data_IF_836524860580
#
_entry.id   IF_836524860580
#
_cell.length_a   1.000
_cell.length_b   1.000
_cell.length_c   1.000
_cell.angle_alpha   90.00
_cell.angle_beta   90.00
_cell.angle_gamma   90.00
#
_symmetry.space_group_name_H-M   'P 1'
#
loop_
_entity.id
_entity.type
_entity.pdbx_description
1 polymer ?
#
# COMPACT_ATOMS: atom_id res chain seq x y z
N UNK A 1 12.86 4.28 -12.67
CA UNK A 1 11.44 3.46 -12.58
C UNK A 1 10.52 3.40 -11.62
N UNK A 2 10.39 3.31 -10.63
CA UNK A 2 9.94 3.30 -9.66
C UNK A 2 8.98 4.19 -8.80
N UNK A 3 9.92 5.57 -9.39
CA UNK A 3 8.81 6.73 -9.36
C UNK A 3 7.65 7.31 -10.68
N UNK A 4 8.38 6.71 -11.41
CA UNK A 4 7.34 6.91 -12.90
C UNK A 4 5.70 5.73 -12.48
N UNK A 5 6.48 4.87 -12.11
CA UNK A 5 5.07 3.51 -11.64
C UNK A 5 3.95 4.43 -10.72
N UNK A 6 4.80 4.93 -9.60
CA UNK A 6 4.21 5.51 -8.64
C UNK A 6 3.38 6.75 -8.98
N UNK A 7 3.88 7.76 -10.08
CA UNK A 7 3.74 8.82 -10.51
C UNK A 7 2.30 8.62 -11.13
N UNK A 8 1.91 7.32 -12.37
CA UNK A 8 1.16 6.73 -12.64
C UNK A 8 -0.01 6.12 -11.81
N UNK A 9 -0.01 5.66 -10.67
CA UNK A 9 -0.82 5.17 -9.99
C UNK A 9 -1.64 6.50 -9.56
N UNK A 10 -0.69 7.35 -9.03
CA UNK A 10 -1.04 8.32 -8.08
C UNK A 10 -2.16 9.51 -8.87
N UNK A 11 -1.93 9.55 -10.47
CA UNK A 11 -2.47 10.24 -11.53
C UNK A 11 -3.77 9.06 -11.53
N UNK A 12 -3.54 8.34 -11.70
CA UNK A 12 -4.95 7.66 -12.20
C UNK A 12 -5.67 7.64 -10.52
N UNK A 13 -5.88 7.20 -9.52
CA UNK A 13 -6.13 7.88 -8.42
C UNK A 13 -7.16 9.55 -8.24
N UNK A 14 -6.30 10.44 -8.28
CA UNK A 14 -6.38 11.75 -8.56
C UNK A 14 -7.29 12.02 -9.52
N UNK A 15 -8.04 10.79 -10.70
CA UNK A 15 -8.99 10.93 -11.59
C UNK A 15 -10.02 10.20 -11.04
N UNK A 16 -10.29 9.43 -9.98
CA UNK A 16 -11.73 8.86 -9.82
C UNK A 16 -12.29 9.35 -9.11
N UNK A 17 -13.84 9.33 -9.26
CA UNK A 17 -15.06 10.25 -8.74
C UNK A 17 -15.39 9.66 -7.20
N UNK A 18 -14.96 8.12 -7.43
CA UNK A 18 -15.28 7.39 -5.80
C UNK A 18 -13.88 7.37 -4.95
N UNK A 19 -14.11 8.33 -3.94
CA UNK A 19 -12.53 8.08 -3.37
C UNK A 19 -12.72 7.13 -2.33
N UNK A 20 -12.72 5.72 -2.49
CA UNK A 20 -12.12 4.52 -1.51
C UNK A 20 -11.29 4.91 0.01
N UNK A 21 -11.52 5.15 0.48
CA UNK A 21 -11.21 5.60 1.65
C UNK A 21 -10.02 4.27 2.02
N UNK A 22 -9.91 2.89 1.92
CA UNK A 22 -8.82 2.14 1.80
C UNK A 22 -8.21 1.81 0.80
N UNK A 23 -8.64 2.40 -0.35
CA UNK A 23 -7.43 2.62 -1.34
C UNK A 23 -6.47 3.90 -1.18
N UNK A 24 -6.89 4.64 -0.77
CA UNK A 24 -6.62 6.18 -0.20
C UNK A 24 -5.30 5.97 1.00
N UNK A 25 -5.53 4.96 1.51
CA UNK A 25 -4.59 4.16 2.87
C UNK A 25 -3.47 3.78 2.01
N UNK A 26 -3.51 3.28 1.25
CA UNK A 26 -2.39 2.23 0.56
C UNK A 26 -1.15 3.08 -0.28
N UNK A 27 -2.19 4.31 -0.74
CA UNK A 27 -1.28 5.19 -1.09
C UNK A 27 -0.74 6.00 -0.61
N UNK A 28 -1.01 6.52 0.98
CA UNK A 28 -0.29 7.35 2.24
C UNK A 28 1.01 6.26 2.15
N UNK A 29 0.56 4.89 2.27
CA UNK A 29 1.61 4.14 2.62
C UNK A 29 3.09 4.26 1.03
N UNK A 30 2.08 3.86 0.02
CA UNK A 30 2.59 4.05 -1.30
C UNK A 30 4.15 5.31 -1.30
N UNK A 31 3.43 6.65 -0.88
CA UNK A 31 4.00 7.88 -0.40
C UNK A 31 5.28 7.77 0.41
N UNK A 32 5.02 7.35 1.68
CA UNK A 32 5.64 7.24 2.78
C UNK A 32 6.99 6.36 2.32
N UNK A 33 6.84 5.04 1.22
CA UNK A 33 7.83 4.40 0.80
C UNK A 33 9.03 5.15 0.35
N UNK A 34 8.31 6.11 -1.34
CA UNK A 34 8.81 7.09 -2.10
C UNK A 34 9.81 7.89 -1.29
N UNK A 35 8.97 8.57 -0.28
CA UNK A 35 9.78 9.97 -0.09
C UNK A 35 11.15 9.57 0.73
N UNK A 36 11.62 8.26 1.40
CA UNK A 36 12.89 7.91 1.39
C UNK A 36 13.94 8.18 -0.11
N UNK A 37 12.82 7.95 -1.16
CA UNK A 37 13.74 8.49 -2.66
C UNK A 37 14.57 9.86 -2.39
N UNK A 38 13.40 10.44 -2.14
CA UNK A 38 14.08 12.39 -2.05
C UNK A 38 15.45 12.61 -1.41
N UNK A 39 15.43 11.65 -0.85
CA UNK A 39 17.35 11.74 0.15
C UNK A 39 18.46 11.99 -1.33
N UNK A 40 18.33 11.07 -2.57
CA UNK A 40 18.92 11.06 -3.75
C UNK A 40 18.71 12.02 -4.26
N UNK A 41 18.32 13.72 -3.93
CA UNK A 41 18.35 14.61 -4.44
C UNK A 41 19.87 15.56 -3.53
N UNK A 42 19.92 14.80 -2.75
CA UNK A 42 21.64 15.30 -1.96
C UNK A 42 22.84 14.58 -2.64
N UNK A 43 22.85 13.29 -3.60
CA UNK A 43 23.32 12.44 -3.70
C UNK A 43 23.70 13.17 -5.25
N UNK A 44 24.98 12.78 -5.46
CA UNK A 44 25.54 13.42 -7.30
C UNK A 44 25.39 12.28 -7.98
N UNK A 45 24.80 11.97 -9.31
CA UNK A 45 24.88 10.68 -9.86
C UNK A 45 25.88 10.29 -10.23
N UNK A 46 27.16 10.99 -10.36
CA UNK A 46 28.42 10.67 -10.90
C UNK A 46 28.94 9.79 -9.60
N UNK A 47 28.51 10.22 -7.86
CA UNK A 47 29.24 10.06 -6.83
C UNK A 47 29.27 8.35 -6.75
N UNK A 48 30.56 8.31 -6.52
CA UNK A 48 31.74 6.87 -6.55
C UNK A 48 31.51 6.10 -5.07
N UNK A 49 31.11 4.91 -4.60
CA UNK A 49 31.27 4.41 -3.62
C UNK A 49 32.40 3.29 -3.54
N UNK A 50 33.04 2.73 -2.72
CA UNK A 50 33.93 1.39 -2.88
C UNK A 50 33.14 0.86 -1.60
N UNK A 51 33.32 -0.67 -1.84
CA UNK A 51 33.52 -1.33 -1.12
C UNK A 51 34.32 -2.81 -1.34
N UNK A 52 34.22 -4.13 -0.53
CA UNK A 52 35.55 -4.89 -1.37
C UNK A 52 35.02 -5.51 -2.46
N UNK A 53 34.13 -5.32 -2.91
CA UNK A 53 33.91 -5.98 -4.42
C UNK A 53 33.97 -4.83 -5.69
N UNK A 54 34.40 -3.62 -5.23
CA UNK A 54 35.00 -2.67 -5.95
C UNK A 54 34.16 -1.13 -5.91
N UNK A 55 34.05 -0.63 -7.07
CA UNK A 55 33.76 1.01 -7.02
C UNK A 55 32.09 0.67 -7.82
N UNK A 56 31.17 1.41 -7.29
CA UNK A 56 30.01 1.14 -7.96
C UNK A 56 29.12 2.55 -6.92
N UNK A 57 27.84 2.66 -7.80
CA UNK A 57 26.78 3.94 -7.70
C UNK A 57 25.58 3.92 -6.95
N UNK A 58 24.97 4.69 -6.40
CA UNK A 58 23.68 4.88 -5.70
C UNK A 58 22.99 4.38 -6.72
N UNK A 59 22.96 4.27 -8.04
CA UNK A 59 21.97 3.70 -9.02
C UNK A 59 22.38 2.52 -9.37
N UNK A 60 24.01 1.81 -9.17
CA UNK A 60 23.71 0.76 -9.21
C UNK A 60 23.55 -0.47 -8.05
N UNK A 61 23.41 0.62 -6.48
CA UNK A 61 22.56 -0.32 -5.28
C UNK A 61 21.55 -0.29 -5.80
N UNK A 62 20.74 0.55 -6.15
CA UNK A 62 18.87 0.62 -6.18
C UNK A 62 18.35 0.93 -7.09
N UNK A 63 19.11 -0.11 -8.21
CA UNK A 63 18.26 -0.45 -10.02
C UNK A 63 17.33 -1.25 -9.59
N UNK A 64 17.99 -2.85 -9.10
CA UNK A 64 17.06 -3.68 -8.67
C UNK A 64 16.33 -3.69 -8.17
N UNK A 65 15.83 -3.09 -6.96
CA UNK A 65 15.24 -2.84 -5.98
C UNK A 65 14.23 -1.73 -6.51
N UNK A 66 14.44 -0.69 -7.33
CA UNK A 66 13.73 0.40 -7.97
C UNK A 66 12.97 -0.46 -9.22
N UNK A 67 12.98 -1.78 -9.70
CA UNK A 67 12.40 -2.90 -10.21
C UNK A 67 11.53 -3.31 -9.49
N UNK A 68 11.65 -3.83 -8.76
CA UNK A 68 10.88 -4.65 -8.04
C UNK A 68 9.69 -3.92 -7.24
N UNK A 69 9.70 -2.64 -6.71
CA UNK A 69 9.09 -1.99 -6.38
C UNK A 69 8.35 -1.35 -7.43
N UNK A 70 9.01 -0.91 -8.38
CA UNK A 70 7.63 -0.46 -9.64
C UNK A 70 6.49 -1.66 -9.76
N UNK A 71 7.23 -3.45 -9.72
CA UNK A 71 6.40 -3.95 -10.08
C UNK A 71 5.43 -4.12 -8.82
N UNK A 72 5.89 -4.12 -7.72
CA UNK A 72 4.72 -3.97 -6.52
C UNK A 72 4.12 -2.81 -6.41
N UNK A 73 3.77 -1.79 -6.95
CA UNK A 73 2.74 -0.40 -7.19
C UNK A 73 1.61 -0.60 -8.46
N UNK A 74 2.77 -1.35 -9.20
CA UNK A 74 1.78 -1.32 -10.55
C UNK A 74 0.84 -2.50 -10.33
N UNK A 75 0.88 -3.69 -9.66
CA UNK A 75 0.54 -4.93 -9.01
C UNK A 75 -0.29 -4.19 -8.16
N UNK A 76 -0.21 -3.64 -7.23
CA UNK A 76 -1.31 -2.68 -6.36
C UNK A 76 -2.20 -2.36 -6.71
N UNK A 77 -1.77 -0.96 -7.53
CA UNK A 77 -2.71 -0.06 -8.44
C UNK A 77 -3.62 -1.26 -9.51
N UNK A 78 -3.27 -2.39 -10.01
CA UNK A 78 -4.03 -3.09 -10.65
C UNK A 78 -5.17 -3.59 -9.71
N UNK A 79 -4.86 -4.39 -8.55
CA UNK A 79 -5.57 -4.82 -7.36
C UNK A 79 -6.88 -3.60 -7.01
N UNK A 80 -6.28 -2.44 -7.07
CA UNK A 80 -7.01 -0.66 -6.10
C UNK A 80 -8.06 -0.46 -7.57
N UNK A 81 -7.52 -1.15 -8.62
CA UNK A 81 -8.21 -0.76 -9.77
C UNK A 81 -9.49 -1.76 -9.83
N UNK A 82 -9.05 -2.88 -9.68
CA UNK A 82 -9.95 -4.40 -10.15
C UNK A 82 -11.20 -3.92 -8.84
N UNK A 83 -10.56 -3.66 -7.68
CA UNK A 83 -11.17 -3.46 -6.08
C UNK A 83 -12.52 -2.22 -6.97
N UNK A 84 -12.03 -1.34 -7.08
CA UNK A 84 -12.71 0.14 -6.96
C UNK A 84 -13.55 -0.13 -7.93
N UNK A 85 -13.51 -1.14 -9.06
CA UNK A 85 -14.18 -1.01 -10.22
C UNK A 85 -15.72 -1.89 -9.77
N UNK A 86 -15.74 -2.51 -8.89
CA UNK A 86 -16.70 -3.62 -8.52
C UNK A 86 -17.51 -2.66 -8.27
N UNK A 87 -19.04 -3.41 -8.32
CA UNK A 87 -20.21 -3.33 -7.87
C UNK A 87 -20.20 -3.21 -6.58
N UNK A 88 -20.80 -2.48 -5.75
CA UNK A 88 -20.98 -2.28 -4.10
C UNK A 88 -21.22 -3.67 -3.25
N UNK A 89 -22.41 -4.44 -3.67
CA UNK A 89 -22.79 -5.65 -3.60
C UNK A 89 -21.83 -6.70 -3.26
N UNK A 90 -20.34 -6.86 -4.53
CA UNK A 90 -19.14 -7.55 -4.54
C UNK A 90 -18.24 -6.87 -4.00
N UNK A 91 -17.90 -5.20 -3.45
CA UNK A 91 -17.48 -4.89 -2.62
C UNK A 91 -17.16 -5.44 -1.20
N UNK A 92 -18.94 -5.53 -0.82
CA UNK A 92 -19.70 -5.88 0.57
C UNK A 92 -19.02 -7.39 0.74
N UNK A 93 -19.47 -8.19 0.17
CA UNK A 93 -19.23 -9.55 0.21
C UNK A 93 -18.08 -10.17 -0.35
N UNK A 94 -17.27 -9.47 -0.94
CA UNK A 94 -15.79 -9.88 -1.48
C UNK A 94 -15.08 -9.01 -0.83
N UNK A 95 -15.49 -7.94 -0.58
CA UNK A 95 -14.60 -6.61 0.42
C UNK A 95 -13.36 -7.49 1.40
N UNK A 96 -13.52 -8.58 2.50
CA UNK A 96 -12.77 -8.94 3.44
C UNK A 96 -11.61 -9.82 2.45
N UNK A 97 -11.96 -10.47 1.32
CA UNK A 97 -10.73 -11.11 0.35
C UNK A 97 -9.97 -10.22 0.31
N UNK A 98 -10.59 -8.67 -0.87
CA UNK A 98 -9.67 -7.94 -1.21
C UNK A 98 -8.73 -6.66 -0.49
N UNK A 99 -9.47 -6.88 1.19
CA UNK A 99 -8.84 -6.25 2.41
C UNK A 99 -7.64 -6.39 2.90
N UNK A 100 -7.56 -8.35 2.41
CA UNK A 100 -6.43 -9.08 3.26
C UNK A 100 -5.51 -9.13 1.92
N UNK A 101 -5.79 -9.16 0.56
CA UNK A 101 -4.93 -9.02 -0.25
C UNK A 101 -4.10 -7.46 -0.33
N UNK A 102 -4.80 -6.63 -0.53
CA UNK A 102 -4.50 -5.04 -0.43
C UNK A 102 -3.42 -4.68 1.02
N UNK A 103 -4.08 -5.26 2.25
CA UNK A 103 -3.35 -5.09 3.18
C UNK A 103 -1.55 -6.16 3.55
N UNK A 104 -1.40 -6.77 2.37
CA UNK A 104 -0.19 -7.88 2.18
C UNK A 104 0.72 -6.92 1.16
N UNK A 105 0.15 -5.22 0.63
CA UNK A 105 0.90 -4.56 -0.23
C UNK A 105 1.37 -3.54 0.56
N UNK A 106 0.34 -3.32 1.86
CA UNK A 106 1.61 -2.60 3.22
C UNK A 106 2.46 -3.49 3.79
N UNK A 107 2.69 -4.48 4.16
CA UNK A 107 4.12 -4.84 4.36
C UNK A 107 5.25 -4.95 3.55
N UNK A 108 4.46 -4.77 2.29
CA UNK A 108 5.57 -5.34 0.99
C UNK A 108 5.96 -3.25 0.73
N UNK A 109 5.41 -2.75 0.88
CA UNK A 109 6.01 -1.66 1.32
C UNK A 109 7.00 -0.95 2.32
N UNK A 110 6.51 -1.48 3.23
CA UNK A 110 7.44 -0.77 4.60
C UNK A 110 8.80 -1.43 4.65
N UNK A 111 8.66 -3.02 3.75
CA UNK A 111 9.91 -3.51 3.66
C UNK A 111 10.46 -3.05 2.71
N UNK A 112 10.17 -2.53 1.99
CA UNK A 112 10.57 -2.22 0.41
C UNK A 112 11.17 -0.85 0.96
N UNK A 113 11.07 0.05 2.32
CA UNK A 113 11.12 1.48 2.77
C UNK A 113 12.42 1.38 3.45
N UNK A 114 12.40 0.30 4.36
CA UNK A 114 13.16 0.22 5.09
C UNK A 114 14.60 -0.42 4.75
N UNK A 115 14.64 -1.28 3.47
CA UNK A 115 15.49 -1.80 2.24
C UNK A 115 16.36 -0.40 1.42
N UNK A 116 14.92 0.28 1.20
CA UNK A 116 15.98 2.05 0.56
C UNK A 116 16.83 2.67 1.58
N UNK A 117 16.36 2.61 2.68
CA UNK A 117 16.47 3.52 3.67
C UNK A 117 18.06 3.06 4.35
N UNK A 118 18.49 1.58 4.27
CA UNK A 118 19.63 0.54 4.52
C UNK A 118 20.52 0.96 3.16
N UNK A 119 19.81 0.65 1.92
CA UNK A 119 20.93 0.90 0.98
C UNK A 119 21.45 2.84 1.07
N UNK A 120 20.57 3.14 0.87
CA UNK A 120 21.18 4.87 0.93
C UNK A 120 21.99 5.31 2.20
N UNK A 121 21.49 4.69 3.42
CA UNK A 121 22.53 4.92 4.67
C UNK A 121 23.92 4.40 4.76
N UNK A 122 24.03 2.98 3.57
CA UNK A 122 25.48 2.12 4.13
C UNK A 122 25.74 2.72 2.30
N UNK A 123 25.32 3.79 1.51
CA UNK A 123 26.19 4.41 0.44
C UNK A 123 26.64 5.25 0.77
N UNK A 124 26.09 6.17 1.36
CA UNK A 124 26.56 7.55 2.81
C UNK A 124 27.48 7.39 3.86
N UNK A 125 27.53 6.31 4.77
CA UNK A 125 28.17 5.79 5.40
C UNK A 125 29.74 5.66 4.72
N UNK A 126 29.41 4.50 4.09
CA UNK A 126 30.82 4.56 2.83
C UNK A 126 31.44 5.75 2.35
N UNK A 127 31.03 6.78 2.29
CA UNK A 127 31.42 8.17 1.73
C UNK A 127 31.87 8.83 3.43
N UNK A 128 31.28 8.39 4.52
CA UNK A 128 31.29 9.35 5.58
C UNK A 128 32.42 8.59 6.37
N UNK A 129 33.62 8.94 6.20
CA UNK A 129 34.55 9.31 7.21
C UNK A 129 34.58 10.90 7.66
N UNK A 130 33.33 11.56 7.33
CA UNK A 130 33.19 12.88 7.37
C UNK A 130 31.96 13.43 6.89
N UNK A 131 30.95 13.97 7.47
CA UNK A 131 29.80 14.19 7.88
C UNK A 131 28.78 14.00 8.43
N UNK A 132 28.73 14.36 9.95
CA UNK A 132 27.18 13.69 10.92
C UNK A 132 26.21 14.05 10.16
N UNK A 133 25.36 12.92 9.77
CA UNK A 133 23.81 12.90 9.14
C UNK A 133 22.64 12.40 9.98
N UNK A 134 21.93 13.17 10.33
CA UNK A 134 20.83 12.91 11.08
C UNK A 134 20.11 11.38 10.84
N UNK A 135 19.99 10.74 11.73
CA UNK A 135 19.13 9.46 11.75
C UNK A 135 18.11 9.81 13.03
N UNK A 136 17.49 10.79 12.96
CA UNK A 136 16.19 10.71 14.14
C UNK A 136 14.67 10.08 13.50
N UNK A 137 14.43 9.06 13.48
CA UNK A 137 13.20 9.08 14.18
C UNK A 137 12.53 7.63 13.84
N UNK A 138 13.52 6.34 14.04
CA UNK A 138 12.85 5.48 14.43
C UNK A 138 12.23 4.75 15.11
N UNK A 139 10.70 5.24 14.82
CA UNK A 139 9.25 4.83 15.57
C UNK A 139 9.71 3.74 16.34
N UNK A 140 9.65 4.08 18.02
CA UNK A 140 8.99 3.14 19.06
C UNK A 140 8.12 3.31 19.22
N UNK A 141 6.87 1.76 19.20
CA UNK A 141 5.82 1.41 19.82
C UNK A 141 5.03 0.63 19.46
N UNK A 142 4.54 -0.20 20.08
CA UNK A 142 3.22 -1.38 19.87
C UNK A 142 3.30 -2.37 18.30
N UNK A 143 3.74 -3.73 18.63
CA UNK A 143 4.05 -4.65 18.09
C UNK A 143 2.43 -4.88 17.61
N UNK A 144 1.88 -4.39 16.75
CA UNK A 144 0.71 -4.79 16.26
C UNK A 144 1.33 -4.63 14.39
N UNK A 145 1.33 -5.61 13.96
CA UNK A 145 1.90 -5.93 12.84
C UNK A 145 1.24 -5.13 11.48
N UNK A 146 1.93 -4.11 10.59
CA UNK A 146 1.59 -2.61 9.76
C UNK A 146 0.04 -3.45 9.34
N UNK A 147 0.24 -4.82 8.64
CA UNK A 147 -0.76 -5.42 8.27
C UNK A 147 -2.09 -5.18 9.35
N UNK A 148 -1.97 -5.65 10.46
CA UNK A 148 -3.13 -5.78 11.81
C UNK A 148 -3.22 -4.03 11.81
N UNK A 149 -2.35 -3.49 11.55
CA UNK A 149 -3.18 -2.10 11.98
C UNK A 149 -3.54 -1.54 11.02
N UNK A 150 -3.33 -1.72 9.52
CA UNK A 150 -3.96 -1.20 8.04
C UNK A 150 -5.64 -1.99 8.21
N UNK A 151 -5.98 -3.63 8.39
CA UNK A 151 -7.16 -4.07 8.23
C UNK A 151 -8.15 -3.20 9.48
N UNK A 152 -7.18 -2.69 10.61
CA UNK A 152 -8.22 -1.94 11.59
C UNK A 152 -8.60 -0.65 10.77
N UNK A 153 -8.01 0.08 10.32
CA UNK A 153 -7.74 1.14 10.10
C UNK A 153 -9.27 0.75 8.92
N UNK A 154 -8.99 0.01 7.56
CA UNK A 154 -10.01 -0.42 7.19
C UNK A 154 -11.08 -0.68 7.79
N UNK A 155 -11.31 -1.18 8.33
CA UNK A 155 -13.13 -1.29 9.80
C UNK A 155 -13.51 -0.32 10.30
N UNK A 156 -12.30 0.43 10.22
CA UNK A 156 -13.03 2.24 10.57
C UNK A 156 -13.45 3.22 9.35
N UNK A 157 -12.75 2.69 8.37
CA UNK A 157 -13.03 3.56 6.87
C UNK A 157 -14.60 2.68 6.51
N UNK A 158 -15.24 1.88 6.93
CA UNK A 158 -16.57 1.35 6.80
C UNK A 158 -17.56 2.26 7.13
N UNK A 159 -18.39 2.40 5.63
CA UNK A 159 -19.50 3.35 5.46
C UNK A 159 -20.83 3.06 6.29
N UNK A 160 -21.38 3.91 7.04
CA UNK A 160 -22.91 3.51 7.63
C UNK A 160 -23.62 2.56 7.23
N UNK A 161 -23.46 2.18 5.79
CA UNK A 161 -24.72 1.35 5.01
C UNK A 161 -23.92 0.05 5.13
N UNK A 162 -22.17 0.00 4.74
CA UNK A 162 -21.60 -1.38 4.93
C UNK A 162 -21.46 -1.90 5.80
N UNK A 163 -21.89 -1.15 7.15
CA UNK A 163 -21.87 -1.81 8.60
C UNK A 163 -23.66 -2.33 8.62
N UNK A 164 -24.49 -1.60 8.65
CA UNK A 164 -25.91 -2.43 8.71
C UNK A 164 -25.74 -3.67 7.98
N UNK A 165 -25.53 -3.40 6.38
CA UNK A 165 -25.44 -4.54 5.50
C UNK A 165 -24.47 -5.63 6.19
N UNK A 166 -23.12 -5.40 6.83
CA UNK A 166 -22.54 -6.35 6.99
C UNK A 166 -23.08 -7.36 8.54
N UNK A 167 -24.17 -6.76 9.44
CA UNK A 167 -24.85 -7.16 10.32
C UNK A 167 -25.67 -8.14 10.21
N UNK A 168 -26.40 -7.63 9.21
CA UNK A 168 -27.31 -8.59 8.24
C UNK A 168 -27.10 -9.89 7.35
N UNK A 169 -26.04 -9.70 6.44
CA UNK A 169 -25.25 -10.87 6.44
C UNK A 169 -24.50 -11.90 7.32
N UNK A 170 -23.99 -11.44 8.71
CA UNK A 170 -23.86 -12.11 10.01
C UNK A 170 -25.00 -12.97 10.03
N UNK A 171 -26.18 -11.97 10.50
CA UNK A 171 -27.59 -12.11 10.90
C UNK A 171 -28.11 -13.74 10.16
N UNK A 172 -27.42 -13.58 8.86
CA UNK A 172 -27.90 -14.50 7.87
C UNK A 172 -26.86 -15.97 7.89
N UNK A 173 -26.14 -15.74 8.67
CA UNK A 173 -24.95 -17.33 8.61
C UNK A 173 -24.04 -16.88 8.24
N UNK A 174 -23.57 -15.60 7.68
CA UNK A 174 -22.34 -14.89 7.31
C UNK A 174 -22.08 -15.47 5.92
N UNK A 175 -21.04 -14.99 5.41
CA UNK A 175 -21.19 -14.34 3.40
C UNK A 175 -21.31 -15.49 2.61
N UNK A 176 -20.44 -16.92 3.03
CA UNK A 176 -20.99 -18.22 2.55
C UNK A 176 -21.89 -18.70 2.82
N UNK A 177 -23.00 -18.47 3.37
CA UNK A 177 -24.46 -18.94 3.69
C UNK A 177 -25.11 -17.53 2.40
N UNK A 178 -24.88 -16.58 2.36
CA UNK A 178 -25.49 -15.67 1.72
C UNK A 178 -25.42 -15.61 0.69
N UNK A 179 -23.93 -16.03 -0.18
CA UNK A 179 -23.73 -16.24 -1.71
C UNK A 179 -24.60 -17.36 -2.22
N UNK A 180 -25.28 -18.79 -1.01
CA UNK A 180 -25.98 -19.20 -1.54
C UNK A 180 -27.43 -19.47 -1.68
N UNK A 181 -28.21 -18.37 -1.32
CA UNK A 181 -29.01 -17.97 -0.78
C UNK A 181 -29.79 -16.84 -1.80
N UNK A 182 -30.10 -17.36 -3.12
CA UNK A 182 -30.80 -16.03 -3.90
C UNK A 182 -31.53 -15.02 -3.19
N UNK A 183 -32.45 -15.88 -2.37
CA UNK A 183 -33.57 -14.65 -1.74
C UNK A 183 -32.73 -13.58 -0.69
N UNK A 184 -31.97 -14.09 0.40
CA UNK A 184 -30.60 -12.98 1.04
C UNK A 184 -30.15 -12.12 -0.15
N UNK A 185 -29.58 -12.45 -1.27
CA UNK A 185 -29.32 -11.70 -2.20
C UNK A 185 -30.32 -10.57 -2.92
N UNK A 186 -31.07 -11.00 -3.02
CA UNK A 186 -31.95 -10.04 -3.61
C UNK A 186 -32.42 -9.08 -2.61
N UNK A 187 -32.69 -9.71 -1.36
CA UNK A 187 -32.94 -8.79 0.13
C UNK A 187 -31.88 -7.79 0.40
N UNK A 188 -30.55 -8.13 0.16
CA UNK A 188 -29.48 -7.09 0.14
C UNK A 188 -29.37 -5.73 -1.05
N UNK A 189 -30.38 -6.33 -2.30
CA UNK A 189 -29.80 -5.73 -3.68
C UNK A 189 -31.47 -4.46 -2.96
N UNK A 190 -32.18 -4.77 -2.50
CA UNK A 190 -33.48 -4.02 -2.77
C UNK A 190 -33.14 -2.95 -1.36
N UNK A 191 -32.21 -3.39 -0.28
CA UNK A 191 -31.53 -2.33 1.07
C UNK A 191 -30.84 -1.31 -0.08
N UNK A 192 -30.03 -1.57 -1.01
CA UNK A 192 -29.33 -1.39 -1.85
C UNK A 192 -29.90 -0.16 -2.55
N UNK A 193 -30.98 -0.05 -3.42
CA UNK A 193 -32.14 0.80 -4.01
C UNK A 193 -32.53 1.41 -2.90
N UNK A 194 -32.94 1.32 -1.62
CA UNK A 194 -33.95 1.58 -1.22
C UNK A 194 -32.95 3.17 -0.64
N UNK A 195 -32.11 3.47 -0.79
CA UNK A 195 -31.26 4.76 -0.17
C UNK A 195 -30.07 5.13 -1.48
#
# INVERSE_FOLDING_TARGET
>A
VAVLAFKSVVNLELKRRENDQKVLALYVKMQEMMEVLAQLRFIKPAMKAHDDQGTFTVEDRLAERCATVAEAIKNCGNLCDTYSSKHFLVKLLKGPIYEMRLSEFVDTFAEHQKAFEFSLTLFTAQKVHSAQIYLSDIQSTVKVTQKATMLLVFQQLKTPAEKELLELVQSKGGIDECIKDDSVLAELLQMMDAK
#
